data_IF_052594727987
#
_entry.id   IF_052594727987
#
_cell.length_a   1.000
_cell.length_b   1.000
_cell.length_c   1.000
_cell.angle_alpha   90.00
_cell.angle_beta   90.00
_cell.angle_gamma   90.00
#
_symmetry.space_group_name_H-M   'P 1'
#
loop_
_entity.id
_entity.type
_entity.pdbx_description
1 polymer ?
#
# COMPACT_ATOMS: atom_id res chain seq x y z
N UNK A 1 -9.70 7.40 26.38
CA UNK A 1 -10.53 7.81 24.83
C UNK A 1 -9.77 6.98 24.00
N UNK A 2 -8.63 7.11 23.10
CA UNK A 2 -7.78 6.31 21.66
C UNK A 2 -7.55 4.84 22.27
N UNK A 3 -7.34 4.52 23.05
CA UNK A 3 -7.35 3.09 23.81
C UNK A 3 -8.62 2.41 24.05
N UNK A 4 -10.05 2.92 24.06
CA UNK A 4 -11.16 2.49 23.73
C UNK A 4 -11.27 2.26 22.54
N UNK A 5 -11.55 3.23 21.94
CA UNK A 5 -11.77 3.89 20.28
C UNK A 5 -10.93 2.57 19.84
N UNK A 6 -9.71 2.26 19.71
CA UNK A 6 -8.98 0.83 19.33
C UNK A 6 -9.46 -0.71 19.93
N UNK A 7 -9.73 -0.25 20.75
CA UNK A 7 -10.42 -1.89 21.26
C UNK A 7 -11.59 -2.61 20.51
N UNK A 8 -12.21 -1.21 20.59
CA UNK A 8 -13.47 -1.09 19.90
C UNK A 8 -13.32 -1.64 18.24
N UNK A 9 -12.53 -1.02 17.59
CA UNK A 9 -12.13 -0.63 16.30
C UNK A 9 -11.53 -2.56 15.74
N UNK A 10 -10.51 -3.40 16.87
CA UNK A 10 -10.08 -4.21 17.34
C UNK A 10 -10.84 -5.58 17.07
N UNK A 11 -12.51 -5.50 17.99
CA UNK A 11 -12.88 -6.05 18.35
C UNK A 11 -14.15 -7.20 17.81
N UNK A 12 -14.03 -8.32 17.46
CA UNK A 12 -15.08 -9.04 16.15
C UNK A 12 -16.14 -9.32 16.85
N UNK A 13 -16.97 -8.51 18.16
CA UNK A 13 -17.97 -8.50 18.48
C UNK A 13 -19.12 -7.39 17.67
N UNK A 14 -20.23 -8.24 17.35
CA UNK A 14 -21.06 -7.72 16.96
C UNK A 14 -21.53 -6.30 17.61
N UNK A 15 -21.24 -5.94 19.07
CA UNK A 15 -21.55 -5.10 19.38
C UNK A 15 -20.46 -3.79 19.02
N UNK A 16 -19.78 -4.44 18.71
CA UNK A 16 -18.44 -3.13 18.23
C UNK A 16 -18.65 -2.82 16.77
N UNK A 17 -18.90 -3.94 16.09
CA UNK A 17 -19.30 -3.07 14.58
C UNK A 17 -19.50 -1.81 14.30
N UNK A 18 -19.17 -1.45 12.75
CA UNK A 18 -19.52 -0.15 12.41
C UNK A 18 -20.81 0.29 12.96
N UNK A 19 -22.04 -0.54 12.57
CA UNK A 19 -23.44 0.04 13.03
C UNK A 19 -23.84 -0.63 14.40
N UNK A 20 -22.69 -1.35 15.10
CA UNK A 20 -23.08 -1.79 16.70
C UNK A 20 -23.44 -0.64 17.59
N UNK A 21 -23.78 -1.07 18.64
CA UNK A 21 -24.93 0.03 19.80
C UNK A 21 -23.56 0.72 20.57
N UNK A 22 -22.42 -0.11 21.26
CA UNK A 22 -21.07 0.14 21.52
C UNK A 22 -20.70 1.21 20.57
N UNK A 23 -20.27 1.10 19.25
CA UNK A 23 -19.57 1.66 18.65
C UNK A 23 -20.09 3.37 18.24
N UNK A 24 -21.71 2.96 18.37
CA UNK A 24 -22.51 4.15 18.30
C UNK A 24 -22.48 5.04 19.26
N UNK A 25 -22.63 4.93 20.57
CA UNK A 25 -22.65 5.19 21.86
C UNK A 25 -21.09 6.05 21.81
N UNK A 26 -20.36 5.15 21.41
CA UNK A 26 -19.17 5.98 21.80
C UNK A 26 -18.75 6.86 20.99
N UNK A 27 -19.42 6.77 19.73
CA UNK A 27 -18.95 8.05 18.47
C UNK A 27 -19.91 9.11 18.86
N UNK A 28 -21.18 9.15 19.53
CA UNK A 28 -22.59 10.07 19.70
C UNK A 28 -21.56 10.80 21.39
N UNK A 29 -21.22 9.75 22.17
CA UNK A 29 -20.36 10.35 23.13
C UNK A 29 -18.88 11.35 22.98
N UNK A 30 -17.94 10.59 22.30
CA UNK A 30 -16.97 11.19 21.86
C UNK A 30 -15.88 11.72 20.79
N UNK A 31 -16.86 11.91 20.03
CA UNK A 31 -16.62 12.08 18.68
C UNK A 31 -16.88 13.46 17.90
N UNK A 32 -16.31 14.52 17.05
CA UNK A 32 -16.96 15.47 16.49
C UNK A 32 -17.72 15.25 15.32
N UNK A 33 -18.77 16.35 14.89
CA UNK A 33 -19.86 16.20 13.55
C UNK A 33 -18.94 15.53 12.56
N UNK A 34 -19.15 14.07 12.17
CA UNK A 34 -18.01 13.54 11.27
C UNK A 34 -18.81 13.77 9.37
N UNK A 35 -19.29 14.89 9.14
CA UNK A 35 -19.22 15.07 8.13
C UNK A 35 -18.17 15.34 6.94
N UNK A 36 -17.68 13.95 6.88
CA UNK A 36 -16.71 13.33 5.80
C UNK A 36 -15.57 14.14 5.84
N UNK A 37 -14.54 14.92 7.53
CA UNK A 37 -13.41 15.50 7.54
C UNK A 37 -12.56 15.58 6.88
N UNK A 38 -12.05 13.89 5.91
CA UNK A 38 -11.42 13.53 4.86
C UNK A 38 -11.36 13.47 3.81
N UNK A 39 -10.77 14.94 3.36
CA UNK A 39 -10.77 15.45 1.57
C UNK A 39 -10.14 14.36 1.04
N UNK A 40 -8.90 13.85 1.40
CA UNK A 40 -7.90 13.17 0.84
C UNK A 40 -7.17 11.78 1.66
N UNK A 41 -6.80 10.83 1.26
CA UNK A 41 -6.00 10.16 1.68
C UNK A 41 -5.44 9.59 0.69
N UNK A 42 -3.97 9.10 1.05
CA UNK A 42 -3.31 9.20 -0.04
C UNK A 42 -2.58 8.18 0.93
N UNK A 43 -2.15 6.80 -0.17
CA UNK A 43 -1.50 5.67 0.53
C UNK A 43 -0.04 5.05 -0.55
N UNK A 44 0.52 4.92 -0.07
CA UNK A 44 2.11 3.97 -0.97
C UNK A 44 1.85 2.52 0.09
N UNK A 45 1.76 1.75 -1.16
CA UNK A 45 2.36 0.56 -1.23
C UNK A 45 1.42 -0.29 0.42
N UNK A 46 0.69 -0.15 0.89
CA UNK A 46 0.01 -0.54 2.10
C UNK A 46 0.44 -2.13 2.49
N UNK A 47 0.65 -1.85 3.48
CA UNK A 47 1.54 -3.42 4.22
C UNK A 47 0.47 -3.72 5.38
N UNK A 48 -0.89 -4.69 5.40
CA UNK A 48 -1.92 -5.49 6.49
C UNK A 48 -1.02 -6.27 7.10
N UNK A 49 -0.52 -6.49 7.49
CA UNK A 49 0.72 -8.09 8.27
C UNK A 49 -0.27 -8.77 8.04
N UNK A 50 0.23 -9.62 6.78
CA UNK A 50 -0.25 -11.40 7.00
C UNK A 50 1.35 -11.90 7.75
N UNK A 51 1.85 -10.84 8.76
CA UNK A 51 3.14 -11.37 9.96
C UNK A 51 4.08 -10.49 9.79
N UNK A 52 4.53 -9.86 10.43
CA UNK A 52 5.54 -9.35 10.91
C UNK A 52 5.63 -9.83 12.04
N UNK A 53 7.14 -10.21 13.29
CA UNK A 53 7.10 -11.57 13.76
C UNK A 53 7.46 -10.68 15.72
N UNK A 54 6.36 -10.30 15.83
CA UNK A 54 6.16 -10.05 17.07
C UNK A 54 5.39 -10.95 17.98
N UNK A 55 5.73 -11.55 17.95
CA UNK A 55 4.98 -13.06 18.66
C UNK A 55 4.44 -12.74 20.22
N UNK A 56 3.56 -12.11 19.85
CA UNK A 56 2.92 -12.43 21.52
C UNK A 56 2.21 -13.62 21.50
N UNK A 57 2.78 -14.25 22.79
CA UNK A 57 2.64 -15.71 23.49
C UNK A 57 1.29 -15.73 23.85
N UNK A 58 0.05 -16.47 22.89
CA UNK A 58 -1.40 -16.17 23.62
C UNK A 58 -2.50 -15.46 22.68
N UNK A 59 -1.81 -14.79 21.47
CA UNK A 59 -2.55 -13.51 20.75
C UNK A 59 -2.09 -13.86 19.29
N UNK A 60 -0.95 -14.49 19.29
CA UNK A 60 -0.79 -14.43 17.52
C UNK A 60 -0.07 -13.18 17.42
N UNK A 61 -0.60 -12.64 15.68
CA UNK A 61 -0.17 -11.48 15.11
C UNK A 61 -1.47 -11.08 14.69
N UNK A 62 -2.73 -11.20 15.29
CA UNK A 62 -3.84 -10.73 15.04
C UNK A 62 -3.54 -9.05 15.44
N UNK A 63 -2.72 -8.19 16.36
CA UNK A 63 -2.86 -7.32 16.73
C UNK A 63 -2.05 -6.15 15.30
N UNK A 64 -1.88 -7.07 14.37
CA UNK A 64 -1.20 -6.22 13.41
C UNK A 64 -2.50 -6.04 11.86
N UNK A 65 -3.45 -6.96 12.44
CA UNK A 65 -4.24 -7.18 11.31
C UNK A 65 -5.12 -6.04 11.24
N UNK A 66 -5.71 -5.59 9.97
CA UNK A 66 -6.75 -4.31 9.92
C UNK A 66 -7.81 -4.88 9.96
N UNK A 67 -8.98 -4.56 10.71
CA UNK A 67 -10.42 -5.02 10.85
C UNK A 67 -10.92 -5.10 9.81
N UNK A 68 -10.67 -4.50 8.65
CA UNK A 68 -10.92 -4.47 7.68
C UNK A 68 -10.21 -4.26 6.38
N UNK A 69 -10.62 -3.98 5.29
CA UNK A 69 -9.46 -3.17 3.95
C UNK A 69 -10.89 -2.11 3.56
N UNK A 70 -11.94 -1.65 4.05
CA UNK A 70 -12.73 -0.66 3.57
C UNK A 70 -12.43 0.55 3.46
N UNK A 71 -12.44 1.40 2.83
CA UNK A 71 -11.97 2.83 3.31
C UNK A 71 -13.16 3.39 3.82
N UNK A 72 -13.24 4.10 5.31
CA UNK A 72 -13.80 4.68 5.42
C UNK A 72 -14.97 5.54 5.10
N UNK A 73 -16.40 5.92 5.29
CA UNK A 73 -17.11 6.93 4.36
C UNK A 73 -16.81 8.15 4.86
N UNK A 74 -16.06 8.54 5.98
CA UNK A 74 -15.64 9.90 6.39
C UNK A 74 -14.56 10.49 5.34
N UNK A 75 -14.20 9.63 4.27
CA UNK A 75 -13.03 10.14 3.07
C UNK A 75 -13.75 10.33 2.08
N UNK A 76 -13.30 11.47 1.34
CA UNK A 76 -14.12 11.81 0.01
C UNK A 76 -12.95 11.21 -1.09
N UNK A 77 -11.72 10.95 -1.37
CA UNK A 77 -11.01 10.54 -2.19
C UNK A 77 -9.89 9.96 -1.08
N UNK A 78 -9.59 8.57 -1.63
CA UNK A 78 -8.65 7.52 -1.70
C UNK A 78 -7.65 7.51 -3.05
N UNK A 79 -6.39 7.80 -2.77
CA UNK A 79 -5.46 6.98 -3.67
C UNK A 79 -4.62 6.07 -3.07
N UNK A 80 -4.47 5.26 -3.94
CA UNK A 80 -3.79 4.39 -3.70
C UNK A 80 -2.41 3.80 -4.45
N UNK A 81 -1.15 4.08 -4.38
CA UNK A 81 -0.35 3.58 -5.44
C UNK A 81 0.31 1.80 -4.72
N UNK A 82 0.44 1.12 -5.15
CA UNK A 82 1.27 -0.19 -5.25
C UNK A 82 2.67 -0.76 -5.52
N UNK A 83 3.36 -1.58 -5.62
CA UNK A 83 4.90 -1.88 -6.06
C UNK A 83 4.17 -3.42 -6.50
N UNK A 84 4.92 -3.53 -8.10
CA UNK A 84 4.77 -4.85 -8.67
C UNK A 84 5.88 -6.08 -8.01
N UNK A 85 7.15 -5.12 -7.99
CA UNK A 85 8.20 -5.72 -8.05
C UNK A 85 8.78 -6.31 -7.03
N UNK A 86 7.90 -6.09 -5.70
CA UNK A 86 8.54 -6.18 -4.37
C UNK A 86 8.03 -7.83 -4.09
N UNK A 87 8.86 -8.74 -3.37
CA UNK A 87 8.89 -10.16 -3.52
C UNK A 87 8.57 -10.66 -1.93
N UNK A 88 8.89 -9.86 -0.81
CA UNK A 88 9.42 -10.01 0.33
C UNK A 88 7.69 -9.92 0.95
N UNK A 89 7.21 -11.72 1.12
CA UNK A 89 5.89 -11.87 1.66
C UNK A 89 5.06 -11.29 2.74
N UNK A 90 5.95 -10.41 3.90
CA UNK A 90 6.17 -9.29 5.01
C UNK A 90 5.10 -8.14 4.38
N UNK A 91 5.40 -7.87 2.80
CA UNK A 91 4.97 -6.64 2.54
C UNK A 91 4.26 -7.05 1.47
N UNK A 92 3.36 -8.19 1.69
CA UNK A 92 1.79 -8.43 0.75
C UNK A 92 1.37 -7.44 1.35
N UNK A 93 1.22 -6.17 -0.20
CA UNK A 93 -0.39 -5.18 -0.47
C UNK A 93 -0.71 -5.90 0.22
N UNK A 94 -1.57 -4.65 0.99
CA UNK A 94 -3.29 -4.47 1.21
C UNK A 94 -3.69 -3.66 0.40
N UNK A 95 -4.75 -4.21 0.02
CA UNK A 95 -5.74 -3.24 -1.05
C UNK A 95 -6.53 -2.32 -0.09
N UNK A 96 -6.82 -1.03 -1.11
CA UNK A 96 -8.31 -0.52 -0.37
C UNK A 96 -9.68 -0.41 -1.34
N UNK A 97 -10.98 -1.02 -0.43
CA UNK A 97 -12.04 -1.41 -1.43
C UNK A 97 -13.12 -0.40 -0.74
N UNK A 98 -13.90 -0.04 -1.55
CA UNK A 98 -15.30 0.59 -1.55
C UNK A 98 -16.27 -0.29 -0.29
N UNK A 99 -16.44 0.32 0.75
CA UNK A 99 -17.47 -0.21 1.88
C UNK A 99 -18.87 -0.31 0.53
N UNK A 100 -19.55 -1.45 0.39
CA UNK A 100 -20.75 -1.46 0.10
C UNK A 100 -21.74 -0.43 0.02
N UNK A 101 -21.68 0.55 1.49
CA UNK A 101 -22.69 2.05 1.16
C UNK A 101 -22.24 3.27 1.14
N UNK A 102 -20.74 3.25 0.35
CA UNK A 102 -19.97 3.69 0.45
C UNK A 102 -20.04 4.90 -1.26
N UNK A 103 -21.15 4.88 -1.46
CA UNK A 103 -21.68 5.17 -3.42
C UNK A 103 -20.56 6.47 -3.57
N UNK A 104 -20.31 6.98 -2.29
CA UNK A 104 -19.80 8.44 -2.16
C UNK A 104 -18.22 8.57 -1.90
N UNK A 105 -17.32 7.75 -1.94
CA UNK A 105 -16.54 7.69 -1.89
C UNK A 105 -15.24 6.96 -3.04
N UNK A 106 -14.25 8.22 -3.38
CA UNK A 106 -14.14 7.92 -4.62
C UNK A 106 -12.63 6.99 -4.60
N UNK A 107 -12.57 6.05 -5.06
CA UNK A 107 -11.31 5.06 -5.06
C UNK A 107 -10.23 5.22 -6.34
N UNK A 108 -9.45 5.13 -6.16
CA UNK A 108 -8.13 5.15 -7.53
C UNK A 108 -7.14 4.06 -7.13
N UNK A 109 -6.81 3.16 -7.35
CA UNK A 109 -5.76 2.87 -7.38
C UNK A 109 -4.75 2.54 -8.64
N UNK A 110 -3.37 2.42 -8.30
CA UNK A 110 -2.51 1.66 -9.47
C UNK A 110 -1.40 1.26 -9.22
N UNK A 111 -0.86 0.54 -9.69
CA UNK A 111 0.68 -0.57 -9.78
C UNK A 111 1.36 0.13 -10.61
N UNK A 112 2.93 0.51 -9.54
CA UNK A 112 4.08 1.12 -10.08
C UNK A 112 4.92 0.14 -10.35
N UNK A 113 6.04 0.06 -11.03
CA UNK A 113 7.08 -0.22 -11.23
C UNK A 113 7.95 -0.29 -9.96
N UNK A 114 8.84 -0.95 -9.68
CA UNK A 114 9.59 -1.07 -8.39
C UNK A 114 9.34 -2.07 -6.66
N UNK A 115 10.04 -2.05 -6.47
CA UNK A 115 10.11 -2.35 -5.16
C UNK A 115 8.85 -1.56 -4.08
N UNK A 116 8.84 -1.98 -2.97
CA UNK A 116 8.07 -1.40 -1.64
C UNK A 116 8.85 -0.09 -1.21
N UNK A 117 9.81 0.26 -0.88
CA UNK A 117 11.22 1.43 -1.36
C UNK A 117 11.15 2.55 -2.03
N UNK A 118 11.34 1.55 -3.03
CA UNK A 118 10.91 2.33 -4.55
C UNK A 118 9.55 3.65 -4.65
N UNK A 119 9.04 2.75 -4.88
CA UNK A 119 7.21 3.44 -4.86
C UNK A 119 7.09 4.07 -3.42
N UNK A 120 7.41 3.80 -2.26
CA UNK A 120 6.90 4.40 -1.42
C UNK A 120 7.98 5.49 -0.94
N UNK A 121 8.90 5.54 -1.38
CA UNK A 121 10.52 6.23 -0.93
C UNK A 121 10.95 5.89 -0.09
N UNK A 122 12.42 5.72 -0.02
CA UNK A 122 13.13 5.17 0.99
C UNK A 122 14.72 5.43 0.84
N UNK A 123 15.44 5.80 1.74
CA UNK A 123 17.11 5.66 1.85
C UNK A 123 17.65 4.33 0.63
N UNK A 124 17.18 3.65 0.86
CA UNK A 124 17.55 1.88 0.32
C UNK A 124 17.18 1.52 -1.11
N UNK A 125 15.91 2.68 -1.53
CA UNK A 125 16.18 2.90 -3.49
C UNK A 125 17.12 2.77 -4.03
N UNK A 126 16.87 1.67 -5.10
CA UNK A 126 18.25 1.57 -6.29
C UNK A 126 17.61 2.65 -7.18
N UNK A 127 16.15 3.06 -7.09
CA UNK A 127 15.71 3.98 -8.33
C UNK A 127 14.85 5.03 -7.85
N UNK A 128 15.43 6.02 -7.37
CA UNK A 128 14.87 7.12 -7.24
C UNK A 128 13.49 7.98 -8.24
N UNK A 129 14.18 7.70 -9.28
CA UNK A 129 13.04 8.03 -10.09
C UNK A 129 11.63 7.60 -10.12
N UNK A 130 11.36 6.12 -9.61
CA UNK A 130 10.18 5.52 -9.42
C UNK A 130 9.18 6.34 -8.17
N UNK A 131 10.22 6.58 -7.12
CA UNK A 131 9.57 6.94 -5.97
C UNK A 131 9.11 8.73 -6.22
N UNK A 132 10.05 9.20 -7.22
CA UNK A 132 9.58 10.75 -7.34
C UNK A 132 8.44 10.74 -8.87
N UNK A 133 8.57 9.90 -9.36
CA UNK A 133 7.22 9.74 -10.40
C UNK A 133 6.21 9.32 -9.47
N UNK A 134 5.72 8.17 -8.53
CA UNK A 134 4.74 7.59 -7.53
C UNK A 134 4.31 9.09 -7.21
N UNK A 135 5.00 9.88 -6.30
CA UNK A 135 4.83 10.98 -5.43
C UNK A 135 3.96 12.14 -6.36
N UNK A 136 4.70 12.22 -7.80
CA UNK A 136 4.14 13.26 -8.86
C UNK A 136 2.52 13.04 -8.81
N UNK A 137 2.24 11.47 -8.95
CA UNK A 137 1.45 10.83 -9.69
C UNK A 137 0.47 11.00 -8.41
N UNK A 138 0.38 11.31 -7.15
CA UNK A 138 0.28 11.67 -6.11
C UNK A 138 -0.97 12.88 -5.83
N UNK A 139 0.67 13.37 -5.60
CA UNK A 139 -0.11 14.90 -6.07
C UNK A 139 -1.05 15.21 -7.15
N UNK A 140 -0.70 14.60 -8.45
CA UNK A 140 -2.00 14.93 -9.27
C UNK A 140 -3.44 14.14 -8.91
N UNK A 141 -3.24 13.44 -8.15
CA UNK A 141 -4.75 13.36 -7.38
C UNK A 141 -5.10 14.26 -6.48
N UNK A 142 -4.21 14.23 -5.58
CA UNK A 142 -4.95 15.70 -4.45
C UNK A 142 -4.96 16.77 -5.02
N UNK A 143 -4.50 17.65 -6.40
CA UNK A 143 -4.91 18.46 -6.95
C UNK A 143 -6.01 18.54 -7.60
N UNK A 144 -6.85 17.20 -8.02
CA UNK A 144 -7.89 16.68 -8.57
C UNK A 144 -9.21 16.44 -7.76
N UNK A 145 -9.09 16.64 -6.88
CA UNK A 145 -9.65 16.24 -5.44
C UNK A 145 -10.25 17.04 -4.64
N UNK A 146 -9.81 18.60 -5.08
CA UNK A 146 -10.44 19.94 -5.10
C UNK A 146 -9.12 21.23 -4.15
N UNK A 147 -8.52 21.59 -5.45
CA UNK A 147 -7.75 22.68 -4.84
C UNK A 147 -7.21 22.54 -4.00
N UNK A 148 -6.83 21.13 -2.94
CA UNK A 148 -6.26 21.07 -2.18
C UNK A 148 -5.02 21.95 -2.07
N UNK A 149 -4.02 22.10 -2.72
CA UNK A 149 -2.45 22.28 -3.24
C UNK A 149 -2.25 23.78 -4.17
N UNK A 150 -1.93 25.07 -3.16
CA UNK A 150 -1.38 26.19 -3.97
C UNK A 150 0.23 25.42 -4.01
N UNK A 151 0.24 25.13 -4.91
CA UNK A 151 1.84 24.81 -5.64
C UNK A 151 2.96 26.58 -5.64
N UNK A 152 2.97 26.93 -5.14
CA UNK A 152 3.97 28.14 -5.30
C UNK A 152 4.94 27.16 -5.98
N UNK A 153 5.16 27.85 -7.51
CA UNK A 153 6.34 27.60 -8.03
C UNK A 153 7.38 28.18 -7.88
N UNK A 154 8.10 27.84 -6.74
CA UNK A 154 9.57 28.03 -6.90
C UNK A 154 10.28 26.63 -6.05
N UNK A 155 10.74 25.71 -6.25
CA UNK A 155 11.46 24.79 -5.76
C UNK A 155 12.60 24.57 -5.91
N UNK A 156 13.67 25.09 -5.22
CA UNK A 156 15.43 25.17 -5.17
C UNK A 156 15.25 23.39 -5.20
N UNK A 157 15.93 23.04 -5.67
CA UNK A 157 16.63 21.20 -5.28
C UNK A 157 17.68 20.96 -4.26
N UNK A 158 18.07 22.18 -3.94
CA UNK A 158 19.10 21.97 -3.06
C UNK A 158 18.88 21.87 -1.08
N UNK A 159 17.18 21.44 -1.35
CA UNK A 159 17.21 21.44 0.19
C UNK A 159 16.14 20.28 0.52
N UNK A 160 16.64 19.49 0.82
CA UNK A 160 15.52 18.13 1.23
C UNK A 160 16.35 17.30 1.94
N UNK A 161 17.08 17.29 3.29
CA UNK A 161 17.66 17.12 4.48
C UNK A 161 16.53 15.89 5.14
N UNK A 162 15.97 14.96 4.68
CA UNK A 162 15.18 14.20 5.25
C UNK A 162 15.88 13.65 6.91
N UNK A 163 15.12 14.08 8.27
CA UNK A 163 15.19 14.13 9.25
C UNK A 163 16.01 12.54 9.76
N UNK A 164 17.03 12.56 10.68
CA UNK A 164 17.80 11.11 10.57
C UNK A 164 17.14 10.46 12.19
N UNK A 165 15.39 10.67 12.14
CA UNK A 165 14.76 10.25 13.22
C UNK A 165 14.26 8.76 13.44
N UNK A 166 13.35 9.03 11.67
CA UNK A 166 12.69 7.53 11.04
C UNK A 166 13.82 6.53 10.76
N UNK A 167 14.82 6.71 10.55
CA UNK A 167 16.05 5.80 9.90
C UNK A 167 16.68 4.88 11.64
N UNK A 168 16.52 6.11 12.79
CA UNK A 168 16.91 5.34 13.93
C UNK A 168 15.78 4.10 14.43
N UNK A 169 14.59 4.69 14.12
CA UNK A 169 13.30 3.72 14.14
C UNK A 169 13.82 2.81 13.72
N UNK A 170 13.79 2.30 12.29
CA UNK A 170 13.88 1.03 11.44
C UNK A 170 15.31 1.00 11.45
N UNK A 171 16.40 1.30 11.89
CA UNK A 171 17.58 0.61 12.27
C UNK A 171 17.62 0.06 13.38
N UNK A 172 16.61 0.60 14.71
CA UNK A 172 16.48 0.13 15.95
C UNK A 172 15.22 -1.60 15.61
N UNK A 173 14.88 -1.57 14.94
CA UNK A 173 13.88 -2.39 14.52
C UNK A 173 15.00 -3.46 13.95
N UNK A 174 15.64 -3.30 12.71
CA UNK A 174 16.53 -4.32 12.22
C UNK A 174 17.33 -4.47 13.13
N UNK A 175 18.06 -3.70 14.13
CA UNK A 175 19.16 -4.17 15.13
C UNK A 175 18.50 -5.59 15.49
N UNK A 176 17.26 -4.98 16.24
CA UNK A 176 17.15 -6.31 17.13
C UNK A 176 16.72 -7.39 16.69
N UNK A 177 16.22 -7.59 15.17
CA UNK A 177 16.20 -8.64 14.20
C UNK A 177 17.47 -9.35 13.80
N UNK A 178 18.42 -8.63 13.93
CA UNK A 178 19.62 -8.61 13.31
C UNK A 178 20.34 -9.24 14.53
N UNK A 179 20.42 -9.16 15.65
CA UNK A 179 21.36 -9.47 16.92
C UNK A 179 20.67 -10.97 17.52
N UNK A 180 19.38 -11.43 17.34
CA UNK A 180 18.87 -12.81 17.68
C UNK A 180 18.70 -13.90 17.21
N UNK A 181 19.41 -13.26 15.72
CA UNK A 181 19.26 -14.66 14.48
C UNK A 181 20.98 -14.88 14.14
N UNK A 182 21.95 -14.28 14.80
CA UNK A 182 23.17 -14.62 14.27
C UNK A 182 24.06 -16.09 14.75
N UNK A 183 23.21 -16.79 15.21
CA UNK A 183 23.42 -17.58 15.51
C UNK A 183 22.91 -19.21 14.10
N UNK A 184 22.35 -18.77 13.16
CA UNK A 184 21.54 -19.71 12.52
C UNK A 184 22.04 -19.27 11.24
N UNK A 185 23.25 -19.44 10.93
CA UNK A 185 23.96 -19.76 9.37
C UNK A 185 23.05 -20.94 8.55
N UNK A 186 22.55 -21.98 9.02
CA UNK A 186 21.97 -23.24 8.41
C UNK A 186 20.52 -22.52 7.78
N UNK A 187 19.78 -22.01 8.75
CA UNK A 187 18.47 -21.22 8.08
C UNK A 187 18.58 -20.47 6.85
N UNK A 188 19.65 -19.53 7.15
CA UNK A 188 19.68 -18.91 5.64
C UNK A 188 19.75 -19.16 4.32
N UNK A 189 20.13 -20.48 4.34
CA UNK A 189 19.87 -21.36 2.96
C UNK A 189 18.64 -21.89 2.49
N UNK A 190 17.92 -22.51 3.28
CA UNK A 190 16.59 -23.07 3.35
C UNK A 190 15.50 -21.90 3.15
N UNK A 191 15.70 -20.55 4.03
CA UNK A 191 14.83 -19.55 3.85
C UNK A 191 14.74 -18.83 3.05
N UNK A 192 15.78 -18.58 1.80
CA UNK A 192 15.15 -17.55 0.45
C UNK A 192 14.03 -17.97 -0.04
N UNK A 193 13.93 -19.13 -0.27
CA UNK A 193 12.56 -20.11 -1.06
C UNK A 193 11.45 -19.38 -0.25
N UNK A 194 11.73 -19.68 0.94
CA UNK A 194 9.95 -19.32 1.84
C UNK A 194 9.61 -18.08 2.29
N UNK A 195 10.74 -16.91 1.76
CA UNK A 195 10.83 -15.77 2.57
C UNK A 195 10.43 -14.75 1.51
N UNK A 196 10.26 -15.09 -0.06
CA UNK A 196 10.18 -14.28 -1.32
C UNK A 196 9.30 -15.00 -2.44
N UNK A 197 8.50 -13.99 -2.56
CA UNK A 197 7.00 -14.48 -3.83
C UNK A 197 6.91 -13.34 -4.19
N UNK A 198 6.65 -14.03 -5.57
CA UNK A 198 5.91 -12.84 -6.84
C UNK A 198 4.61 -12.55 -5.77
N UNK A 199 4.39 -10.69 -6.80
CA UNK A 199 3.24 -10.55 -6.19
C UNK A 199 2.15 -10.75 -7.20
N UNK A 200 1.01 -11.12 -6.60
CA UNK A 200 -0.19 -11.48 -7.61
C UNK A 200 -0.98 -10.51 -7.78
N UNK A 201 -0.89 -9.36 -9.48
CA UNK A 201 -1.84 -8.14 -9.12
C UNK A 201 -2.98 -8.99 -9.73
N UNK A 202 -3.99 -8.59 -9.07
CA UNK A 202 -5.54 -8.98 -8.76
C UNK A 202 -5.85 -8.42 -10.52
N UNK A 203 -6.55 -9.30 -10.77
CA UNK A 203 -7.62 -8.73 -12.40
C UNK A 203 -8.96 -8.10 -12.35
N UNK A 204 -9.24 -7.28 -12.22
CA UNK A 204 -10.78 -6.73 -12.37
C UNK A 204 -11.73 -6.73 -13.09
N UNK A 205 -12.94 -6.99 -13.06
CA UNK A 205 -14.12 -7.02 -14.14
C UNK A 205 -14.75 -5.89 -14.23
N UNK A 206 -15.34 -5.57 -15.35
CA UNK A 206 -16.04 -4.33 -15.56
C UNK A 206 -17.54 -5.03 -14.96
N UNK A 207 -18.12 -4.27 -14.49
CA UNK A 207 -19.60 -4.71 -13.75
C UNK A 207 -20.59 -4.20 -15.33
N UNK A 208 -20.01 -3.92 -16.57
CA UNK A 208 -20.84 -3.72 -17.48
C UNK A 208 -20.65 -4.36 -18.82
N UNK A 209 -20.07 -5.21 -18.83
CA UNK A 209 -19.61 -6.15 -19.89
C UNK A 209 -18.59 -7.15 -19.35
N UNK A 210 -18.71 -8.60 -19.94
CA UNK A 210 -17.58 -9.93 -19.69
C UNK A 210 -16.52 -9.61 -19.93
N UNK A 211 -15.72 -9.86 -18.71
CA UNK A 211 -14.18 -10.33 -18.97
C UNK A 211 -13.02 -9.87 -19.63
N UNK A 212 -13.02 -8.22 -18.77
CA UNK A 212 -11.91 -7.60 -19.49
C UNK A 212 -10.74 -7.14 -18.26
N UNK A 213 -9.84 -7.12 -18.44
CA UNK A 213 -8.18 -6.97 -17.35
C UNK A 213 -8.25 -5.33 -17.49
N UNK A 214 -8.30 -4.40 -15.92
CA UNK A 214 -8.47 -3.24 -16.44
C UNK A 214 -6.82 -2.88 -16.50
N UNK A 215 -6.17 -2.47 -17.20
CA UNK A 215 -5.10 -1.60 -17.66
C UNK A 215 -4.78 -0.14 -17.57
N UNK A 216 -5.80 0.32 -17.23
CA UNK A 216 -5.52 1.68 -16.10
C UNK A 216 -4.99 1.66 -15.29
N UNK A 217 -5.18 0.68 -14.79
CA UNK A 217 -4.98 0.60 -12.69
C UNK A 217 -3.09 0.29 -13.17
N UNK A 218 -2.70 -0.15 -14.36
CA UNK A 218 -0.76 0.19 -14.35
C UNK A 218 -0.27 1.31 -14.12
N UNK A 219 0.21 1.79 -14.17
CA UNK A 219 1.07 2.69 -13.91
C UNK A 219 1.62 3.27 -15.66
N UNK A 220 1.21 4.23 -16.77
CA UNK A 220 1.49 4.69 -17.85
C UNK A 220 1.25 3.56 -18.81
N UNK A 221 -0.05 2.58 -18.57
CA UNK A 221 -0.08 1.25 -18.82
C UNK A 221 1.04 0.32 -19.23
N UNK A 222 2.03 0.47 -18.47
CA UNK A 222 3.38 -0.34 -18.61
C UNK A 222 4.15 -0.31 -19.53
N UNK A 223 4.14 1.21 -20.00
CA UNK A 223 5.16 2.03 -20.92
C UNK A 223 6.18 2.53 -20.06
N UNK A 224 7.03 1.81 -19.28
CA UNK A 224 8.32 2.17 -18.58
C UNK A 224 9.51 2.11 -19.18
N UNK A 225 9.87 1.75 -20.20
CA UNK A 225 11.68 1.66 -20.53
C UNK A 225 11.87 3.22 -20.69
N UNK A 226 11.09 4.18 -20.94
CA UNK A 226 11.82 5.56 -21.29
C UNK A 226 11.79 5.70 -20.08
N UNK A 227 11.09 5.76 -18.73
CA UNK A 227 11.04 6.64 -17.20
C UNK A 227 11.80 5.90 -16.48
N UNK A 228 11.88 4.35 -16.45
CA UNK A 228 12.64 4.05 -15.11
C UNK A 228 13.93 3.18 -16.01
N UNK A 229 14.29 3.15 -17.34
CA UNK A 229 15.51 1.93 -17.80
C UNK A 229 14.78 0.61 -17.87
N UNK A 230 16.13 -0.52 -18.19
CA UNK A 230 15.57 -1.77 -17.99
C UNK A 230 15.36 -2.38 -16.98
N UNK A 231 14.25 -2.65 -16.39
CA UNK A 231 13.48 -3.24 -15.36
C UNK A 231 13.59 -4.54 -15.07
N UNK A 232 13.84 -5.30 -16.26
CA UNK A 232 13.26 -6.68 -16.04
C UNK A 232 15.13 -7.02 -15.31
N UNK A 233 15.69 -6.36 -15.58
CA UNK A 233 17.58 -6.79 -15.75
C UNK A 233 17.67 -6.11 -14.00
N UNK A 234 17.04 -5.50 -13.50
CA UNK A 234 17.05 -4.45 -12.37
C UNK A 234 16.25 -5.14 -11.02
N UNK A 235 15.36 -6.43 -11.47
CA UNK A 235 14.17 -6.62 -10.80
C UNK A 235 14.32 -8.27 -10.81
N UNK A 236 14.56 -9.15 -9.89
CA UNK A 236 13.88 -10.21 -9.96
C UNK A 236 12.72 -10.99 -9.70
N UNK A 237 11.66 -9.99 -10.11
CA UNK A 237 10.53 -10.31 -9.95
C UNK A 237 9.33 -10.91 -11.16
N UNK A 238 9.22 -11.72 -11.13
CA UNK A 238 8.06 -12.30 -12.66
C UNK A 238 6.61 -11.60 -12.64
N UNK A 239 6.23 -10.89 -10.95
CA UNK A 239 4.87 -10.50 -11.06
C UNK A 239 4.20 -9.99 -12.32
N UNK A 240 5.29 -8.98 -13.09
CA UNK A 240 5.00 -8.11 -14.32
C UNK A 240 4.86 -8.90 -15.87
N UNK A 241 6.08 -9.86 -15.71
CA UNK A 241 5.33 -10.64 -16.77
C UNK A 241 4.46 -11.80 -16.98
N UNK A 242 4.07 -12.41 -15.83
CA UNK A 242 2.89 -13.02 -15.40
C UNK A 242 1.77 -12.18 -15.72
N UNK A 243 1.67 -11.25 -14.98
CA UNK A 243 0.69 -10.41 -15.49
C UNK A 243 0.36 -9.82 -17.11
N UNK A 244 1.84 -9.43 -17.44
CA UNK A 244 1.47 -9.64 -19.06
C UNK A 244 1.03 -10.60 -19.61
N UNK A 245 1.49 -11.64 -19.60
CA UNK A 245 1.20 -13.63 -20.12
C UNK A 245 -0.34 -13.24 -20.29
N UNK A 246 -1.11 -13.31 -18.97
CA UNK A 246 -2.67 -13.26 -18.42
C UNK A 246 -3.34 -12.67 -19.76
N UNK A 247 -2.60 -11.30 -19.49
CA UNK A 247 -2.91 -10.24 -20.37
C UNK A 247 -3.18 -10.36 -21.73
N UNK A 248 -1.96 -11.03 -22.15
CA UNK A 248 -2.04 -11.47 -23.64
C UNK A 248 -2.96 -12.66 -24.08
N UNK A 249 -3.11 -13.45 -22.79
CA UNK A 249 -4.32 -14.45 -22.94
C UNK A 249 -5.54 -14.06 -23.20
N UNK A 250 -5.68 -12.73 -22.72
CA UNK A 250 -7.40 -12.42 -22.51
C UNK A 250 -7.56 -10.92 -23.87
N UNK A 251 -6.41 -11.88 -24.68
CA UNK A 251 -6.25 -10.41 -26.33
C UNK A 251 -5.80 -9.14 -25.97
N UNK A 252 -5.51 -8.59 -24.09
CA UNK A 252 -4.76 -7.28 -24.50
C UNK A 252 -3.61 -7.23 -24.29
N UNK A 253 -2.74 -6.30 -24.99
CA UNK A 253 -1.41 -6.55 -25.16
C UNK A 253 -0.63 -5.34 -24.65
N UNK A 254 0.02 -5.82 -23.79
CA UNK A 254 0.93 -5.21 -22.69
C UNK A 254 2.21 -4.76 -23.24
N UNK A 255 3.08 -3.37 -23.11
CA UNK A 255 4.45 -3.25 -24.08
C UNK A 255 5.80 -4.07 -22.84
N UNK A 256 6.39 -4.57 -23.38
CA UNK A 256 7.60 -5.18 -22.78
C UNK A 256 8.41 -4.46 -21.28
N UNK A 257 8.80 -5.21 -20.27
CA UNK A 257 9.13 -4.12 -19.41
C UNK A 257 10.53 -3.27 -19.71
#
# INVERSE_FOLDING_TARGET
LIKRAYEIYRSRDPAHDTDGYESKDFRDAFTHDLNRPIRFLGLWDTVGAHGIPTYTIGKGFEYLKFYDQNVSNVVHNACQVLSIHERLILLEPCRIYKNSDASLVKIEETWFPGKHLEVGGGILSNNEKISSQSLLWMIGKVQRAGDLLEIKEEYNDDDIQFDNKFTRMLLSFWRLIFLKWFNYIIVFLFTKTILFRDRVIPLYTDETNRNILKRDLIYKNGHWGDSFGDLKSQYSSRAYLELNETMRDAGIDFPPE
#
